data_IF_250512184164
#
_entry.id   IF_250512184164
#
_cell.length_a   1.000
_cell.length_b   1.000
_cell.length_c   1.000
_cell.angle_alpha   90.00
_cell.angle_beta   90.00
_cell.angle_gamma   90.00
#
_symmetry.space_group_name_H-M   'P 1'
#
loop_
_entity.id
_entity.type
_entity.pdbx_description
1 polymer ?
#
# COMPACT_ATOMS: atom_id res chain seq x y z
N UNK A 1 55.89 -29.33 8.00
CA UNK A 1 55.23 -28.46 6.72
C UNK A 1 54.16 -29.55 6.01
N UNK A 2 53.07 -30.04 6.61
CA UNK A 2 51.87 -29.49 6.62
C UNK A 2 50.89 -30.61 5.42
N UNK A 3 50.52 -31.27 6.39
CA UNK A 3 49.18 -31.86 6.29
C UNK A 3 47.73 -31.65 5.85
N UNK A 4 47.41 -31.36 4.50
CA UNK A 4 46.47 -30.66 4.10
C UNK A 4 44.61 -31.66 4.33
N UNK A 5 44.60 -31.60 5.43
CA UNK A 5 43.54 -32.41 5.62
C UNK A 5 42.43 -31.66 5.35
N UNK A 6 41.77 -31.89 4.29
CA UNK A 6 40.43 -31.56 3.50
C UNK A 6 39.65 -32.38 4.03
N UNK A 7 38.65 -31.80 5.45
CA UNK A 7 37.10 -31.87 5.67
C UNK A 7 36.17 -32.34 4.80
N UNK A 8 36.30 -33.31 4.25
CA UNK A 8 35.17 -33.45 3.44
C UNK A 8 33.40 -33.96 4.24
N UNK A 9 32.97 -32.92 3.60
CA UNK A 9 31.44 -32.88 4.28
C UNK A 9 30.28 -33.84 3.35
N UNK A 10 30.33 -35.20 4.12
CA UNK A 10 29.54 -35.70 2.99
C UNK A 10 27.57 -35.28 3.09
N UNK A 11 26.91 -35.39 1.70
CA UNK A 11 25.60 -35.45 2.08
C UNK A 11 24.99 -35.89 3.00
N UNK A 12 25.79 -37.67 3.75
CA UNK A 12 24.81 -38.26 4.50
C UNK A 12 25.05 -37.90 5.73
N UNK A 13 26.24 -37.00 5.96
CA UNK A 13 26.63 -36.45 7.54
C UNK A 13 25.40 -34.84 7.84
N UNK A 14 25.24 -34.48 6.47
CA UNK A 14 24.07 -33.12 6.77
C UNK A 14 22.72 -33.90 6.95
N UNK A 15 22.57 -35.38 6.77
CA UNK A 15 21.05 -35.61 6.44
C UNK A 15 21.33 -36.20 8.17
N UNK A 16 22.23 -36.94 8.55
CA UNK A 16 22.56 -37.33 10.31
C UNK A 16 22.38 -36.59 11.57
N UNK A 17 22.57 -35.14 10.82
CA UNK A 17 22.55 -34.10 11.95
C UNK A 17 21.06 -33.14 11.59
N UNK A 18 20.57 -33.27 10.96
CA UNK A 18 18.95 -32.84 10.55
C UNK A 18 17.86 -33.38 11.39
N UNK A 19 17.92 -34.67 11.79
CA UNK A 19 17.01 -35.41 12.16
C UNK A 19 17.09 -35.18 14.04
N UNK A 20 17.57 -34.67 14.60
CA UNK A 20 18.01 -33.85 15.94
C UNK A 20 17.05 -32.95 16.55
N UNK A 21 16.80 -32.26 15.80
CA UNK A 21 15.75 -30.92 16.48
C UNK A 21 14.57 -31.33 16.40
N UNK A 22 13.84 -31.90 15.75
CA UNK A 22 12.35 -32.12 15.76
C UNK A 22 11.65 -32.34 16.89
N UNK A 23 12.43 -31.64 18.36
CA UNK A 23 11.39 -31.98 19.38
C UNK A 23 11.16 -31.02 20.36
N UNK A 24 11.56 -30.04 20.27
CA UNK A 24 11.18 -29.16 21.09
C UNK A 24 10.41 -27.72 20.91
N UNK A 25 9.82 -27.82 19.81
CA UNK A 25 8.84 -26.56 19.45
C UNK A 25 7.25 -26.56 19.74
N UNK A 26 7.11 -27.58 20.85
CA UNK A 26 5.95 -27.77 21.23
C UNK A 26 5.15 -26.82 22.58
N UNK A 27 5.13 -25.40 21.93
CA UNK A 27 4.38 -24.72 22.65
C UNK A 27 3.91 -23.53 21.73
N UNK A 28 2.93 -23.66 20.94
CA UNK A 28 2.52 -22.37 20.00
C UNK A 28 1.32 -21.75 21.18
N UNK A 29 1.95 -20.74 21.68
CA UNK A 29 1.43 -19.26 22.37
C UNK A 29 0.28 -19.49 21.15
N UNK A 30 -1.10 -18.81 21.61
CA UNK A 30 -1.96 -18.53 20.42
C UNK A 30 -1.57 -17.18 20.53
N UNK A 31 -0.61 -16.61 19.59
CA UNK A 31 -0.34 -15.35 19.14
C UNK A 31 -1.45 -14.73 18.97
N UNK A 32 -2.33 -14.00 19.62
CA UNK A 32 -3.94 -13.38 19.93
C UNK A 32 -3.11 -12.02 18.35
N UNK A 33 -3.96 -12.19 17.52
CA UNK A 33 -3.76 -11.04 16.55
C UNK A 33 -4.16 -9.75 17.20
N UNK A 34 -2.62 -8.93 17.33
CA UNK A 34 -3.05 -7.47 18.07
C UNK A 34 -4.07 -6.78 17.27
N UNK A 35 -5.22 -6.83 17.94
CA UNK A 35 -5.77 -5.45 16.97
C UNK A 35 -4.96 -4.17 17.11
N UNK A 36 -4.67 -3.85 16.20
CA UNK A 36 -3.71 -2.98 16.09
C UNK A 36 -4.58 -1.77 15.73
N UNK A 37 -4.89 -0.66 16.84
CA UNK A 37 -6.08 -0.02 16.48
C UNK A 37 -5.79 0.82 14.80
N UNK A 38 -7.55 1.08 14.38
CA UNK A 38 -7.28 0.93 12.91
C UNK A 38 -6.73 2.73 12.98
N UNK A 39 -5.64 2.52 11.49
CA UNK A 39 -5.17 3.54 11.10
C UNK A 39 -5.77 5.05 11.32
N UNK A 40 -5.11 5.76 11.65
CA UNK A 40 -5.69 6.89 11.64
C UNK A 40 -6.82 7.43 10.65
N UNK A 41 -7.38 8.10 10.11
CA UNK A 41 -8.60 8.61 8.92
C UNK A 41 -7.17 9.56 8.29
N UNK A 42 -6.70 9.48 7.38
CA UNK A 42 -5.84 10.09 6.71
C UNK A 42 -5.07 11.30 7.55
N UNK A 43 -3.68 9.88 8.13
CA UNK A 43 -2.39 10.39 8.80
C UNK A 43 -1.74 11.91 8.47
N UNK A 44 -1.99 12.50 7.46
CA UNK A 44 -0.97 12.84 7.07
C UNK A 44 -1.50 14.69 6.71
N UNK A 45 -0.65 15.75 6.86
CA UNK A 45 -1.11 17.07 6.76
C UNK A 45 -1.90 17.19 5.31
N UNK A 46 -1.99 18.46 4.99
CA UNK A 46 -2.56 19.37 3.49
C UNK A 46 -1.50 19.35 2.65
N UNK A 47 -0.26 19.59 3.15
CA UNK A 47 1.39 20.28 2.93
C UNK A 47 1.52 19.08 2.08
N UNK A 48 1.52 18.04 3.52
CA UNK A 48 2.33 16.43 3.02
C UNK A 48 1.48 15.55 1.56
N UNK A 49 0.14 15.65 1.71
CA UNK A 49 -0.55 15.36 1.11
C UNK A 49 -0.23 15.99 -0.92
N UNK A 50 -0.19 17.10 -0.68
CA UNK A 50 0.35 17.82 -1.62
C UNK A 50 1.78 17.40 -2.32
N UNK A 51 2.65 17.43 -1.32
CA UNK A 51 4.67 17.33 -1.72
C UNK A 51 4.20 15.75 -2.35
N UNK A 52 3.14 14.87 -1.98
CA UNK A 52 3.33 13.41 -1.76
C UNK A 52 2.44 13.08 -3.60
N UNK A 53 1.77 14.13 -3.96
CA UNK A 53 0.57 14.03 -5.02
C UNK A 53 1.56 14.44 -6.25
N UNK A 54 2.39 15.93 -6.07
CA UNK A 54 3.48 16.83 -6.96
C UNK A 54 4.53 15.38 -7.19
N UNK A 55 5.28 14.66 -6.00
CA UNK A 55 6.34 13.63 -6.33
C UNK A 55 5.65 12.47 -6.40
N UNK A 56 4.14 12.34 -7.31
CA UNK A 56 3.67 11.50 -7.57
C UNK A 56 3.48 11.68 -9.23
N UNK A 57 3.30 12.73 -9.54
CA UNK A 57 2.72 13.55 -11.31
C UNK A 57 4.25 13.26 -11.52
N UNK A 58 5.70 13.95 -10.52
CA UNK A 58 6.97 13.87 -11.25
C UNK A 58 7.37 12.60 -11.78
N UNK A 59 6.66 11.76 -10.68
CA UNK A 59 7.27 10.17 -11.36
C UNK A 59 6.58 10.11 -12.60
N UNK A 60 5.26 10.18 -12.66
CA UNK A 60 4.43 10.12 -13.71
C UNK A 60 4.58 10.28 -15.19
N UNK A 61 5.10 11.88 -14.68
CA UNK A 61 6.02 12.55 -16.21
C UNK A 61 7.06 11.87 -16.81
N UNK A 62 8.34 12.23 -15.75
CA UNK A 62 8.97 11.26 -16.15
C UNK A 62 9.97 9.94 -16.56
N UNK A 63 8.63 9.38 -16.90
CA UNK A 63 7.78 8.13 -17.06
C UNK A 63 8.81 6.68 -16.24
N UNK A 64 8.98 7.26 -14.44
CA UNK A 64 9.09 6.84 -13.67
C UNK A 64 7.77 6.01 -12.29
N UNK A 65 7.21 6.14 -12.95
CA UNK A 65 5.93 5.43 -12.03
C UNK A 65 6.26 4.23 -11.36
N UNK A 66 5.53 3.80 -10.20
CA UNK A 66 5.58 2.82 -9.73
C UNK A 66 5.25 1.46 -10.47
N UNK A 67 5.33 0.04 -10.38
CA UNK A 67 5.03 -1.04 -10.24
C UNK A 67 4.08 -0.95 -8.94
N UNK A 68 2.54 -1.02 -8.81
CA UNK A 68 1.91 -1.19 -7.63
C UNK A 68 1.26 -2.33 -7.71
N UNK A 69 1.12 -3.51 -7.09
CA UNK A 69 0.31 -4.67 -7.03
C UNK A 69 -1.09 -3.89 -5.73
N UNK A 70 -2.17 -3.86 -7.40
CA UNK A 70 -3.55 -3.77 -6.93
C UNK A 70 -4.17 -5.11 -5.81
N UNK A 71 -3.33 -6.41 -6.03
CA UNK A 71 -4.53 -7.36 -4.87
C UNK A 71 -3.87 -7.31 -3.62
N UNK A 72 -3.25 -6.68 -3.43
CA UNK A 72 -2.48 -6.24 -1.87
C UNK A 72 -3.42 -5.47 -0.78
N UNK A 73 -4.01 -5.75 0.09
CA UNK A 73 -4.60 -4.90 0.87
C UNK A 73 -6.20 -4.79 0.02
N UNK A 74 -6.52 -5.97 -0.77
CA UNK A 74 -8.27 -5.39 -1.37
C UNK A 74 -8.99 -5.73 -0.19
N UNK A 75 -9.08 -6.91 0.62
CA UNK A 75 -9.64 -6.72 1.82
C UNK A 75 -9.94 -6.17 2.56
N UNK A 76 -9.11 -5.62 3.04
CA UNK A 76 -8.95 -4.18 4.08
C UNK A 76 -9.49 -2.99 3.06
N UNK A 77 -9.70 -2.46 2.07
CA UNK A 77 -10.20 -1.51 1.22
C UNK A 77 -11.63 -0.93 0.92
N UNK A 78 -12.31 -2.96 1.36
CA UNK A 78 -13.50 -3.46 1.46
C UNK A 78 -14.27 -2.77 2.62
N UNK A 79 -13.49 -2.61 3.74
CA UNK A 79 -13.65 -2.63 4.90
C UNK A 79 -13.86 -1.06 5.27
N UNK A 80 -13.00 -0.55 5.21
CA UNK A 80 -12.80 0.91 5.18
C UNK A 80 -11.73 1.52 3.75
N UNK A 81 -11.92 3.24 4.30
CA UNK A 81 -11.19 3.91 3.21
C UNK A 81 -10.82 5.09 3.37
N UNK A 82 -9.18 5.27 3.89
CA UNK A 82 -8.85 6.50 4.14
C UNK A 82 -7.54 7.62 3.33
N UNK A 83 -8.72 7.87 2.24
CA UNK A 83 -8.16 8.84 1.26
C UNK A 83 -7.30 10.13 1.54
N UNK A 84 -5.94 10.54 1.21
CA UNK A 84 -5.18 11.48 1.36
C UNK A 84 -5.86 13.03 0.58
N UNK A 85 -6.50 13.17 -0.34
CA UNK A 85 -6.86 13.73 -0.92
C UNK A 85 -8.44 13.88 -1.90
N UNK A 86 -8.75 14.74 -1.83
CA UNK A 86 -9.77 14.57 -2.95
C UNK A 86 -9.50 15.20 -4.26
N UNK A 87 -10.17 14.83 -5.29
CA UNK A 87 -9.67 15.73 -6.62
C UNK A 87 -11.13 15.38 -7.88
N UNK A 88 -10.57 16.94 -7.96
CA UNK A 88 -11.96 16.90 -8.98
C UNK A 88 -11.30 16.63 -10.68
N UNK A 89 -11.57 15.93 -11.25
CA UNK A 89 -11.09 15.47 -12.30
C UNK A 89 -12.16 15.55 -14.05
N UNK A 90 -11.76 15.75 -15.06
CA UNK A 90 -12.47 15.28 -16.23
C UNK A 90 -12.84 14.14 -16.23
N UNK A 91 -14.05 13.74 -16.91
CA UNK A 91 -14.01 12.22 -17.25
C UNK A 91 -13.15 11.59 -18.87
N UNK A 92 -12.35 12.78 -19.05
CA UNK A 92 -11.39 12.20 -20.34
C UNK A 92 -10.65 10.72 -19.94
N UNK A 93 -10.89 10.10 -21.42
CA UNK A 93 -10.35 8.43 -20.72
C UNK A 93 -8.82 8.56 -20.92
N UNK A 94 -7.89 9.98 -21.47
CA UNK A 94 -6.21 10.35 -21.00
C UNK A 94 -5.94 10.16 -19.91
N UNK A 95 -7.19 10.76 -19.18
CA UNK A 95 -6.44 11.60 -17.36
C UNK A 95 -6.89 10.79 -16.72
N UNK A 96 -6.48 9.74 -16.08
CA UNK A 96 -6.90 9.18 -14.73
C UNK A 96 -6.06 9.62 -13.91
N UNK A 97 -6.59 10.08 -12.63
CA UNK A 97 -6.00 10.51 -11.35
C UNK A 97 -4.84 9.79 -10.54
N UNK A 98 -5.28 8.53 -10.37
CA UNK A 98 -4.42 7.55 -9.86
C UNK A 98 -3.20 7.41 -10.14
N UNK A 99 -3.07 7.17 -11.77
CA UNK A 99 -2.37 7.38 -12.50
C UNK A 99 -1.71 8.34 -12.51
N UNK A 100 -2.24 9.70 -12.63
CA UNK A 100 -1.42 10.90 -13.51
C UNK A 100 -0.31 11.39 -11.97
N UNK A 101 -0.81 11.07 -10.98
CA UNK A 101 -0.32 11.15 -9.57
C UNK A 101 0.29 9.76 -9.01
N UNK A 102 0.51 8.91 -9.62
CA UNK A 102 1.38 7.76 -9.47
C UNK A 102 1.16 7.14 -8.02
N UNK A 103 -0.78 7.18 -7.50
CA UNK A 103 -1.08 6.38 -6.20
C UNK A 103 -2.14 5.03 -6.37
N UNK A 104 -1.89 4.76 -5.34
CA UNK A 104 -2.73 3.50 -5.07
C UNK A 104 -4.29 3.68 -5.13
N UNK A 105 -4.69 2.14 -4.96
CA UNK A 105 -6.26 2.71 -4.95
C UNK A 105 -6.29 2.46 -3.40
N UNK A 106 -7.46 3.88 -3.05
CA UNK A 106 -7.94 3.95 -1.58
C UNK A 106 -6.97 5.55 -1.39
N UNK A 107 -6.30 5.62 -1.88
CA UNK A 107 -5.11 7.08 -1.61
C UNK A 107 -6.19 8.58 -2.04
N UNK A 108 -6.79 8.31 -3.04
CA UNK A 108 -7.56 9.56 -3.69
C UNK A 108 -8.87 9.07 -3.82
N UNK A 109 -9.62 10.29 -3.01
CA UNK A 109 -11.24 10.24 -3.32
C UNK A 109 -11.54 11.32 -4.74
N UNK A 110 -11.82 10.66 -5.66
CA UNK A 110 -12.40 11.52 -7.31
C UNK A 110 -13.18 11.45 -7.40
N UNK A 111 -14.12 12.56 -7.72
CA UNK A 111 -15.16 13.29 -8.45
C UNK A 111 -15.08 13.83 -10.20
N UNK A 112 -15.65 12.97 -11.06
CA UNK A 112 -14.72 12.93 -12.29
C UNK A 112 -16.21 13.37 -12.97
N UNK A 113 -16.29 14.68 -13.92
CA UNK A 113 -17.23 14.98 -14.71
C UNK A 113 -16.65 15.61 -15.85
N UNK A 114 -17.33 15.67 -17.38
CA UNK A 114 -16.77 16.37 -18.57
C UNK A 114 -16.49 17.87 -18.57
N UNK A 115 -15.31 18.24 -17.84
CA UNK A 115 -15.03 19.48 -17.88
C UNK A 115 -14.46 20.09 -16.68
N UNK A 116 -14.70 19.17 -15.52
CA UNK A 116 -13.90 18.96 -14.19
C UNK A 116 -14.89 20.65 -13.75
N UNK A 117 -15.86 20.73 -13.42
CA UNK A 117 -16.54 21.89 -12.91
C UNK A 117 -17.39 21.36 -11.92
N UNK A 118 -17.56 21.78 -11.03
CA UNK A 118 -18.60 21.41 -9.50
C UNK A 118 -20.27 21.32 -10.03
N UNK A 119 -20.90 20.33 -9.96
CA UNK A 119 -22.50 20.52 -10.13
C UNK A 119 -22.94 20.11 -8.53
N UNK A 120 -23.95 20.02 -8.48
CA UNK A 120 -24.28 19.49 -6.85
C UNK A 120 -23.93 18.13 -6.65
N UNK A 121 -23.87 17.15 -7.33
CA UNK A 121 -23.61 15.87 -6.68
C UNK A 121 -22.41 15.77 -6.20
N UNK A 122 -21.65 16.74 -7.45
CA UNK A 122 -20.01 16.57 -7.20
C UNK A 122 -19.82 17.47 -5.58
N UNK A 123 -20.41 18.04 -5.69
CA UNK A 123 -20.22 19.22 -3.99
C UNK A 123 -20.62 18.21 -3.04
N UNK A 124 -21.67 17.69 -3.10
CA UNK A 124 -22.42 16.58 -2.19
C UNK A 124 -21.25 15.28 -1.56
N UNK A 125 -20.55 14.91 -2.81
CA UNK A 125 -19.45 13.96 -3.03
C UNK A 125 -18.33 14.65 -2.08
N UNK A 126 -17.77 15.71 -2.56
CA UNK A 126 -16.78 16.61 -1.69
C UNK A 126 -16.98 16.48 0.00
N UNK A 127 -18.20 17.04 -0.04
CA UNK A 127 -18.72 16.97 1.62
C UNK A 127 -18.74 16.51 2.94
N UNK A 128 -19.57 14.60 1.90
CA UNK A 128 -18.82 13.75 2.50
C UNK A 128 -17.10 13.28 2.93
N UNK A 129 -16.24 13.92 1.77
CA UNK A 129 -14.88 13.86 1.27
C UNK A 129 -14.37 14.28 2.94
N UNK A 130 -15.16 15.52 2.95
CA UNK A 130 -14.70 16.33 4.40
C UNK A 130 -15.06 15.80 5.46
N UNK A 131 -16.58 15.70 6.00
CA UNK A 131 -17.26 15.45 6.78
C UNK A 131 -17.01 14.26 7.57
N UNK A 132 -16.98 13.07 6.58
CA UNK A 132 -16.94 11.74 6.99
C UNK A 132 -15.66 10.79 6.59
N UNK A 133 -15.19 11.33 5.78
CA UNK A 133 -13.54 10.40 4.90
C UNK A 133 -12.31 11.67 6.16
N UNK A 134 -12.72 12.86 6.33
CA UNK A 134 -11.83 13.74 7.25
C UNK A 134 -10.88 14.15 6.10
N UNK A 135 -10.81 14.36 4.47
CA UNK A 135 -10.14 14.42 3.58
C UNK A 135 -9.49 16.40 3.24
#
# INVERSE_FOLDING_TARGET
MCDDHRVSISRRGLLAAGAATAFVGGFALPVGAQDAPAPAANAISPDEALKRLIAGNERYSSNASRNLDFSVGRAARAAAQYPIAGLLSCSDARVAPEIAFDQGLGDLFVVRVAGNFVNEDGLASFEYGVKVLGV
#
